data_IF_212489574243
#
_entry.id   IF_212489574243
#
_cell.length_a   1.000
_cell.length_b   1.000
_cell.length_c   1.000
_cell.angle_alpha   90.00
_cell.angle_beta   90.00
_cell.angle_gamma   90.00
#
_symmetry.space_group_name_H-M   'P 1'
#
loop_
_entity.id
_entity.type
_entity.pdbx_description
1 polymer ?
#
# COMPACT_ATOMS: atom_id res chain seq x y z
N UNK A 1 8.00 25.01 -20.47
CA UNK A 1 8.20 25.20 -19.54
C UNK A 1 6.59 25.73 -19.28
N UNK A 2 6.55 24.81 -17.68
CA UNK A 2 4.78 24.39 -17.78
C UNK A 2 4.17 25.60 -17.19
N UNK A 3 2.99 26.61 -18.04
CA UNK A 3 2.59 27.66 -17.35
C UNK A 3 1.99 27.01 -16.09
N UNK A 4 1.84 27.91 -15.16
CA UNK A 4 1.38 28.26 -14.24
C UNK A 4 -0.11 27.69 -14.30
N UNK A 5 -1.09 28.22 -15.44
CA UNK A 5 -2.54 27.82 -15.28
C UNK A 5 -2.39 26.06 -15.93
N UNK A 6 -1.52 25.61 -16.29
CA UNK A 6 -1.40 24.19 -16.43
C UNK A 6 -1.32 23.75 -15.08
N UNK A 7 -0.12 24.35 -14.46
CA UNK A 7 -0.28 23.82 -13.00
C UNK A 7 -1.39 23.79 -12.00
N UNK A 8 -2.36 25.06 -12.44
CA UNK A 8 -3.54 24.94 -11.78
C UNK A 8 -4.54 24.20 -12.20
N UNK A 9 -4.98 24.04 -13.32
CA UNK A 9 -5.63 22.67 -13.94
C UNK A 9 -5.67 21.53 -13.50
N UNK A 10 -4.11 21.28 -13.70
CA UNK A 10 -3.29 19.68 -13.02
C UNK A 10 -4.06 19.62 -11.54
N UNK A 11 -3.52 20.70 -10.49
CA UNK A 11 -3.99 20.89 -9.01
C UNK A 11 -5.67 20.44 -8.92
N UNK A 12 -6.39 21.15 -9.75
CA UNK A 12 -8.40 20.69 -9.68
C UNK A 12 -8.22 19.24 -9.86
N UNK A 13 -7.33 18.95 -11.08
CA UNK A 13 -7.71 17.68 -11.73
C UNK A 13 -7.51 16.47 -10.60
N UNK A 14 -5.98 16.89 -9.87
CA UNK A 14 -5.62 16.19 -8.92
C UNK A 14 -6.43 15.76 -7.57
N UNK A 15 -7.32 16.95 -7.05
CA UNK A 15 -8.38 17.11 -6.48
C UNK A 15 -9.74 16.39 -6.49
N UNK A 16 -10.03 16.64 -8.17
CA UNK A 16 -11.11 15.13 -8.44
C UNK A 16 -10.51 13.98 -8.28
N UNK A 17 -9.72 13.69 -8.58
CA UNK A 17 -9.38 12.30 -8.62
C UNK A 17 -9.35 11.29 -7.43
N UNK A 18 -8.68 12.67 -6.18
CA UNK A 18 -8.30 12.82 -5.08
C UNK A 18 -9.91 12.82 -3.96
N UNK A 19 -10.73 13.28 -4.95
CA UNK A 19 -12.16 13.20 -4.22
C UNK A 19 -12.96 11.70 -3.73
N UNK A 20 -12.55 11.22 -4.83
CA UNK A 20 -13.49 9.85 -4.80
C UNK A 20 -12.31 8.88 -4.04
N UNK A 21 -12.83 7.50 -3.41
CA UNK A 21 -11.97 6.20 -3.40
C UNK A 21 -11.07 5.97 -3.50
N UNK A 22 -9.51 5.85 -3.27
CA UNK A 22 -8.50 5.12 -3.84
C UNK A 22 -8.76 3.91 -4.37
N UNK A 23 -8.46 3.42 -5.83
CA UNK A 23 -8.93 2.41 -6.37
C UNK A 23 -7.73 1.82 -7.34
N UNK A 24 -7.66 0.90 -8.03
CA UNK A 24 -6.60 0.28 -9.12
C UNK A 24 -6.41 1.04 -10.03
N UNK A 25 -7.36 1.65 -10.33
CA UNK A 25 -7.53 2.65 -12.10
C UNK A 25 -6.89 4.16 -11.31
N UNK A 26 -6.73 4.79 -10.22
CA UNK A 26 -6.12 6.17 -9.43
C UNK A 26 -4.87 6.35 -9.79
N UNK A 27 -4.00 5.54 -9.93
CA UNK A 27 -2.68 5.21 -9.90
C UNK A 27 -2.56 6.14 -11.55
N UNK A 28 -2.90 5.38 -12.85
CA UNK A 28 -3.35 5.33 -13.85
C UNK A 28 -4.01 7.02 -14.98
N UNK A 29 -4.81 7.56 -13.50
CA UNK A 29 -5.40 8.43 -13.82
C UNK A 29 -4.83 9.44 -13.51
N UNK A 30 -4.10 9.23 -12.90
CA UNK A 30 -3.02 10.40 -12.17
C UNK A 30 -1.79 10.75 -13.80
N UNK A 31 -1.27 9.21 -13.93
CA UNK A 31 -0.41 9.26 -14.61
C UNK A 31 -0.86 10.32 -15.72
N UNK A 32 -2.34 9.90 -16.52
CA UNK A 32 -2.66 10.11 -17.65
C UNK A 32 -2.92 11.86 -16.94
N UNK A 33 -3.56 12.35 -15.93
CA UNK A 33 -3.68 13.46 -15.60
C UNK A 33 -2.16 14.68 -15.64
N UNK A 34 -1.06 14.27 -14.91
CA UNK A 34 0.42 14.54 -15.69
C UNK A 34 0.45 14.68 -17.01
N UNK A 35 0.23 13.80 -17.62
CA UNK A 35 0.61 13.71 -18.86
C UNK A 35 -0.26 15.05 -19.69
N UNK A 36 -1.61 14.87 -19.71
CA UNK A 36 -2.11 15.83 -20.06
C UNK A 36 -1.99 17.02 -19.84
N UNK A 37 -1.63 17.68 -18.66
CA UNK A 37 -1.00 18.97 -18.49
C UNK A 37 0.70 19.36 -18.57
N UNK A 38 1.02 18.24 -19.06
CA UNK A 38 2.87 18.22 -19.39
C UNK A 38 2.88 18.62 -20.84
N UNK A 39 2.07 19.17 -21.26
CA UNK A 39 1.76 19.42 -22.52
C UNK A 39 2.07 17.68 -23.51
N UNK A 40 1.95 16.99 -23.13
CA UNK A 40 2.41 15.42 -23.78
C UNK A 40 3.94 15.69 -23.63
N UNK A 41 4.14 16.19 -23.17
CA UNK A 41 6.08 15.99 -23.08
C UNK A 41 6.46 15.01 -22.27
N UNK A 42 7.06 14.15 -22.66
CA UNK A 42 7.51 13.01 -21.81
C UNK A 42 8.79 12.97 -20.67
N UNK A 43 9.71 14.16 -20.65
CA UNK A 43 10.27 15.02 -19.79
C UNK A 43 9.95 15.83 -18.75
N UNK A 44 9.24 16.49 -19.31
CA UNK A 44 8.15 17.15 -17.90
C UNK A 44 7.43 16.68 -17.46
N UNK A 45 6.79 15.48 -18.03
CA UNK A 45 5.87 14.42 -16.97
C UNK A 45 6.53 13.83 -16.22
N UNK A 46 7.35 13.04 -16.33
CA UNK A 46 8.40 12.20 -15.57
C UNK A 46 9.29 13.17 -14.67
N UNK A 47 9.68 14.40 -14.80
CA UNK A 47 10.08 15.31 -13.54
C UNK A 47 9.04 15.37 -12.70
N UNK A 48 7.61 15.45 -13.26
CA UNK A 48 6.62 15.95 -12.45
C UNK A 48 5.76 14.99 -11.70
N UNK A 49 6.00 13.54 -12.18
CA UNK A 49 5.74 12.92 -11.46
C UNK A 49 6.37 12.12 -10.60
N UNK A 50 7.74 12.22 -10.81
CA UNK A 50 9.19 12.09 -9.46
C UNK A 50 8.79 12.85 -8.55
N UNK A 51 8.88 14.07 -8.80
CA UNK A 51 8.72 14.87 -8.18
C UNK A 51 7.28 14.63 -7.26
N UNK A 52 6.45 14.23 -7.19
CA UNK A 52 5.00 14.00 -6.22
C UNK A 52 5.39 12.72 -5.92
N UNK A 53 6.05 11.91 -6.52
CA UNK A 53 6.41 10.14 -5.96
C UNK A 53 7.42 10.58 -4.73
N UNK A 54 8.44 11.07 -4.94
CA UNK A 54 9.47 11.66 -4.08
C UNK A 54 9.48 12.53 -2.67
N UNK A 55 8.39 13.15 -3.46
CA UNK A 55 7.95 14.41 -2.12
C UNK A 55 9.20 15.29 -2.31
N UNK A 56 10.21 15.24 -3.30
CA UNK A 56 10.97 16.42 -3.46
C UNK A 56 11.13 16.95 -5.02
N UNK A 57 11.12 18.48 -5.41
CA UNK A 57 10.84 18.97 -6.33
C UNK A 57 12.50 19.22 -6.87
N UNK A 58 12.85 18.24 -7.49
CA UNK A 58 14.58 18.84 -7.98
C UNK A 58 14.48 19.52 -9.17
N UNK A 59 14.60 20.96 -8.83
CA UNK A 59 14.61 21.65 -9.66
C UNK A 59 16.14 21.57 -10.44
N UNK A 60 16.51 21.30 -11.25
CA UNK A 60 18.07 21.65 -12.21
C UNK A 60 17.99 23.10 -12.32
N UNK A 61 19.24 23.82 -12.33
CA UNK A 61 19.72 24.89 -12.91
C UNK A 61 18.54 25.31 -14.18
N UNK A 62 18.42 24.42 -15.08
CA UNK A 62 17.39 24.56 -16.03
C UNK A 62 15.80 24.82 -15.92
N UNK A 63 15.51 24.43 -14.87
CA UNK A 63 13.94 23.69 -14.89
C UNK A 63 13.74 24.89 -13.58
N UNK A 64 14.51 25.36 -12.93
CA UNK A 64 14.51 26.68 -11.67
C UNK A 64 14.04 27.99 -12.82
N UNK A 65 14.17 28.13 -14.13
CA UNK A 65 13.29 29.37 -14.66
C UNK A 65 12.02 28.55 -15.52
N UNK A 66 11.77 27.34 -15.19
CA UNK A 66 10.45 26.95 -16.10
C UNK A 66 9.63 26.48 -15.36
N UNK A 67 9.43 26.69 -14.33
CA UNK A 67 8.22 26.11 -13.36
C UNK A 67 8.11 26.91 -12.63
N UNK A 68 6.52 27.30 -11.93
CA UNK A 68 6.74 28.28 -10.72
C UNK A 68 6.67 27.39 -9.58
N UNK A 69 7.89 27.12 -8.92
CA UNK A 69 8.32 26.15 -8.15
C UNK A 69 7.63 26.39 -6.72
N UNK A 70 6.90 27.29 -6.65
CA UNK A 70 5.96 27.47 -5.38
C UNK A 70 4.64 26.65 -5.47
N UNK A 71 3.80 26.68 -6.56
CA UNK A 71 2.95 26.24 -6.75
C UNK A 71 3.01 24.57 -6.97
N UNK A 72 4.00 23.92 -7.78
CA UNK A 72 4.66 22.64 -7.77
C UNK A 72 4.68 22.41 -6.17
N UNK A 73 5.71 22.84 -5.72
CA UNK A 73 6.03 22.25 -4.37
C UNK A 73 3.97 22.18 -3.76
N UNK A 74 3.46 23.11 -3.18
CA UNK A 74 1.92 23.29 -2.97
C UNK A 74 1.27 21.63 -3.66
N UNK A 75 1.42 21.41 -5.24
CA UNK A 75 0.93 19.86 -5.51
C UNK A 75 1.37 19.07 -4.61
N UNK A 76 2.81 19.03 -4.56
CA UNK A 76 3.90 18.11 -4.37
C UNK A 76 3.67 17.23 -2.93
N UNK A 77 3.64 18.56 -1.78
CA UNK A 77 3.14 18.73 -0.51
C UNK A 77 1.47 18.41 -0.61
N UNK A 78 0.72 18.30 -0.77
CA UNK A 78 -0.89 17.85 -0.46
C UNK A 78 -0.74 16.51 -1.56
N UNK A 79 -0.15 16.43 -2.48
CA UNK A 79 -0.76 14.99 -3.35
C UNK A 79 0.38 13.82 -3.21
N UNK A 80 1.52 13.84 -2.29
CA UNK A 80 2.51 12.82 -2.61
C UNK A 80 2.51 11.41 -1.43
N UNK A 81 1.44 11.97 -0.44
CA UNK A 81 1.08 10.33 0.14
C UNK A 81 -0.21 10.10 -0.09
N UNK A 82 -1.54 10.83 -1.15
CA UNK A 82 -2.09 10.39 -1.49
C UNK A 82 -1.90 9.29 -3.15
N UNK A 83 -0.55 9.63 -3.84
CA UNK A 83 0.06 9.04 -4.82
C UNK A 83 0.77 7.90 -4.40
N UNK A 84 1.55 8.03 -3.65
CA UNK A 84 2.37 7.19 -3.55
C UNK A 84 1.44 5.72 -2.80
N UNK A 85 0.23 6.19 -2.10
CA UNK A 85 -0.93 4.94 -1.39
C UNK A 85 -1.54 4.41 -3.10
N UNK A 86 -2.08 5.34 -3.66
CA UNK A 86 -2.18 4.81 -5.21
C UNK A 86 -1.79 3.83 -5.73
N UNK A 87 -0.38 4.05 -6.56
CA UNK A 87 0.92 3.13 -6.11
C UNK A 87 0.84 1.82 -5.47
N UNK A 88 0.62 2.22 -4.31
CA UNK A 88 0.60 0.78 -3.72
C UNK A 88 -0.56 0.02 -3.50
N UNK A 89 -1.78 0.77 -3.95
CA UNK A 89 -3.22 -0.23 -3.98
C UNK A 89 -3.49 -0.95 -5.60
N UNK A 90 -2.63 -0.01 -6.66
CA UNK A 90 -2.13 -0.18 -7.97
C UNK A 90 -1.27 -1.97 -7.93
N UNK A 91 -0.53 -1.70 -7.04
CA UNK A 91 0.67 -2.84 -7.06
C UNK A 91 0.51 -4.54 -5.78
N UNK A 92 -0.04 -3.98 -4.92
CA UNK A 92 -0.70 -4.53 -3.99
C UNK A 92 -2.15 -4.39 -3.25
N UNK A 93 -2.55 -3.69 -4.46
CA UNK A 93 -4.54 -3.80 -3.17
C UNK A 93 -4.79 -4.71 -2.47
N UNK A 94 -4.86 -5.78 -3.07
CA UNK A 94 -5.24 -7.23 -2.49
C UNK A 94 -4.78 -8.11 -1.52
N UNK A 95 -3.36 -7.39 -1.14
CA UNK A 95 -2.59 -8.29 0.08
C UNK A 95 -3.28 -7.18 1.63
N UNK A 96 -3.20 -8.10 2.30
CA UNK A 96 -3.09 -7.87 3.89
C UNK A 96 -2.53 -6.50 4.37
N UNK A 97 -3.14 -5.87 5.01
CA UNK A 97 -2.26 -4.84 5.26
C UNK A 97 -2.90 -4.94 7.03
N UNK A 98 -3.83 -4.99 7.50
CA UNK A 98 -3.77 -4.91 8.84
C UNK A 98 -4.90 -6.08 9.49
N UNK A 99 -4.87 -6.61 10.79
CA UNK A 99 -5.92 -7.52 11.74
C UNK A 99 -5.74 -7.25 12.92
N UNK A 100 -6.87 -7.35 13.20
CA UNK A 100 -7.52 -7.45 14.85
C UNK A 100 -8.27 -8.25 14.89
N UNK A 101 -8.20 -9.01 16.32
CA UNK A 101 -8.98 -9.58 16.40
C UNK A 101 -9.82 -9.49 18.52
N UNK A 102 -11.07 -9.48 18.38
CA UNK A 102 -11.58 -9.52 19.67
C UNK A 102 -12.13 -10.49 20.27
N UNK A 103 -11.95 -11.07 21.32
CA UNK A 103 -12.28 -12.02 21.88
C UNK A 103 -13.70 -12.06 22.49
N UNK A 104 -14.68 -12.92 22.69
CA UNK A 104 -15.86 -12.98 22.57
C UNK A 104 -16.30 -13.88 23.95
N UNK A 105 -16.75 -13.94 24.64
CA UNK A 105 -17.40 -14.80 25.68
C UNK A 105 -18.63 -15.15 25.39
N UNK A 106 -19.12 -16.21 24.96
CA UNK A 106 -20.98 -16.42 24.84
C UNK A 106 -21.48 -17.75 25.99
N UNK A 107 -21.72 -17.76 26.82
CA UNK A 107 -21.57 -18.45 27.79
C UNK A 107 -20.97 -19.40 27.99
N UNK A 108 -20.13 -21.02 27.88
CA UNK A 108 -19.07 -21.57 27.67
C UNK A 108 -18.52 -21.63 26.01
N UNK A 109 -18.89 -21.18 25.50
CA UNK A 109 -18.32 -20.97 24.24
C UNK A 109 -16.81 -19.72 24.52
N UNK A 110 -15.69 -19.55 23.52
CA UNK A 110 -15.04 -19.09 23.42
C UNK A 110 -14.52 -18.31 21.99
N UNK A 111 -14.83 -17.32 21.71
CA UNK A 111 -15.40 -17.11 20.18
C UNK A 111 -14.43 -15.90 19.86
N UNK A 112 -13.92 -15.52 18.66
CA UNK A 112 -12.64 -14.56 18.68
C UNK A 112 -13.36 -13.88 16.66
N UNK A 113 -13.79 -12.34 16.94
CA UNK A 113 -14.19 -11.52 16.26
C UNK A 113 -12.96 -10.66 15.20
N UNK A 114 -12.83 -11.23 14.17
CA UNK A 114 -11.35 -11.06 12.86
C UNK A 114 -11.85 -10.51 12.45
N UNK A 115 -11.45 -8.98 12.41
CA UNK A 115 -11.39 -8.26 11.18
C UNK A 115 -9.82 -7.96 10.15
N UNK A 116 -9.96 -8.50 8.73
CA UNK A 116 -9.15 -8.00 8.48
C UNK A 116 -9.06 -7.12 7.35
N UNK A 117 -8.05 -5.94 7.29
CA UNK A 117 -8.25 -4.91 6.11
C UNK A 117 -6.90 -4.81 5.04
N UNK A 118 -7.37 -4.56 3.61
CA UNK A 118 -6.62 -4.82 2.73
C UNK A 118 -5.67 -3.32 2.37
N UNK A 119 -4.95 -3.34 1.41
CA UNK A 119 -4.27 -1.86 0.77
C UNK A 119 -4.94 -1.76 0.45
N UNK A 120 -5.85 -1.57 -0.39
CA UNK A 120 -7.23 -1.13 -0.99
C UNK A 120 -8.17 -0.56 -0.31
N UNK A 121 -8.18 -0.74 1.02
CA UNK A 121 -8.92 0.02 2.39
C UNK A 121 -9.95 -1.34 2.27
N UNK A 122 -10.43 -2.17 1.61
CA UNK A 122 -11.59 -3.03 1.64
C UNK A 122 -11.44 -4.22 3.19
N UNK A 123 -12.51 -4.37 3.62
CA UNK A 123 -12.70 -4.76 5.31
C UNK A 123 -13.29 -6.15 4.96
N UNK A 124 -12.77 -7.30 5.18
CA UNK A 124 -13.58 -9.01 6.20
C UNK A 124 -13.77 -9.22 7.09
N UNK A 125 -14.70 -9.06 7.47
CA UNK A 125 -14.72 -9.54 8.85
C UNK A 125 -15.35 -11.18 8.78
N UNK A 126 -14.72 -11.93 9.93
CA UNK A 126 -15.27 -13.71 10.40
C UNK A 126 -14.80 -13.75 11.51
N UNK A 127 -15.80 -14.69 11.90
CA UNK A 127 -15.99 -15.23 13.28
C UNK A 127 -15.19 -16.47 13.28
N UNK A 128 -14.33 -16.97 14.25
CA UNK A 128 -13.65 -18.24 14.64
C UNK A 128 -13.63 -18.26 16.03
N UNK A 129 -13.81 -20.05 15.96
CA UNK A 129 -13.83 -20.82 17.72
C UNK A 129 -12.44 -21.36 17.73
N UNK A 130 -11.72 -21.69 18.93
CA UNK A 130 -10.48 -22.05 18.85
C UNK A 130 -9.88 -23.13 18.05
N UNK A 131 -10.58 -24.27 17.94
CA UNK A 131 -10.79 -24.99 16.53
C UNK A 131 -10.32 -24.58 15.22
N UNK A 132 -11.17 -23.41 14.85
CA UNK A 132 -11.21 -22.84 13.74
C UNK A 132 -9.97 -21.86 13.47
N UNK A 133 -9.11 -21.05 14.55
CA UNK A 133 -8.14 -20.49 14.92
C UNK A 133 -6.70 -21.65 14.26
N UNK A 134 -6.75 -22.81 15.12
CA UNK A 134 -6.01 -23.71 15.27
C UNK A 134 -5.77 -24.58 13.51
N UNK A 135 -7.15 -24.78 12.75
CA UNK A 135 -6.83 -24.64 11.58
C UNK A 135 -6.38 -23.84 10.77
N UNK A 136 -6.67 -22.57 11.21
CA UNK A 136 -5.83 -21.53 10.37
C UNK A 136 -4.83 -21.25 10.32
N UNK A 137 -3.89 -21.99 11.36
CA UNK A 137 -2.57 -21.59 11.76
C UNK A 137 -1.80 -22.82 10.89
N UNK A 138 -2.82 -24.20 11.20
CA UNK A 138 -2.28 -25.14 10.22
C UNK A 138 -2.12 -24.71 8.96
N UNK A 139 -3.26 -24.25 8.24
CA UNK A 139 -3.40 -24.23 6.61
C UNK A 139 -2.10 -23.07 6.41
N UNK A 140 -1.61 -21.90 7.06
CA UNK A 140 -0.80 -20.73 7.16
C UNK A 140 0.19 -21.83 6.99
N UNK A 141 0.63 -22.69 7.95
CA UNK A 141 2.13 -23.23 7.93
C UNK A 141 2.26 -23.94 7.16
N UNK A 142 1.40 -24.68 6.32
CA UNK A 142 1.32 -25.42 4.96
C UNK A 142 1.57 -24.99 4.21
N UNK A 143 1.64 -23.68 3.92
CA UNK A 143 1.87 -22.69 2.85
C UNK A 143 3.59 -22.17 2.70
N UNK A 144 4.12 -22.11 4.28
CA UNK A 144 4.98 -21.56 4.53
C UNK A 144 6.00 -22.78 4.09
N UNK A 145 6.01 -24.09 4.79
CA UNK A 145 6.69 -25.71 3.78
C UNK A 145 6.36 -25.51 2.76
N UNK A 146 5.48 -24.93 1.67
CA UNK A 146 5.21 -24.93 0.08
C UNK A 146 6.62 -24.30 -0.55
N UNK A 147 6.22 -23.06 0.49
CA UNK A 147 7.43 -22.13 0.09
C UNK A 147 9.21 -22.62 0.07
N UNK A 148 9.08 -23.37 1.48
CA UNK A 148 10.46 -23.82 1.61
C UNK A 148 10.74 -24.84 0.78
N UNK A 149 10.02 -25.47 -0.09
CA UNK A 149 10.15 -26.74 -1.00
C UNK A 149 10.70 -25.68 -2.48
N UNK A 150 10.34 -24.73 -2.61
CA UNK A 150 10.51 -24.02 -3.83
C UNK A 150 11.78 -23.04 -3.68
N UNK A 151 12.63 -23.77 -5.16
CA UNK A 151 14.22 -23.18 -5.38
C UNK A 151 14.52 -21.92 -5.21
N UNK A 152 13.43 -20.68 -5.83
CA UNK A 152 13.37 -19.52 -5.59
C UNK A 152 12.98 -18.99 -4.36
N UNK A 153 11.90 -19.47 -3.65
CA UNK A 153 11.49 -18.83 -2.47
C UNK A 153 11.89 -19.04 -1.43
N UNK A 154 12.43 -20.42 -0.82
CA UNK A 154 12.92 -20.90 0.16
C UNK A 154 14.30 -20.02 1.05
N UNK A 155 14.98 -18.99 -0.05
CA UNK A 155 15.74 -17.97 0.52
C UNK A 155 14.76 -16.45 0.71
N UNK A 156 13.51 -16.39 1.22
CA UNK A 156 12.49 -15.94 1.52
C UNK A 156 12.43 -15.71 2.97
N UNK A 157 11.97 -17.33 3.12
CA UNK A 157 11.84 -17.77 4.54
C UNK A 157 13.47 -17.43 5.16
N UNK A 158 14.56 -17.90 4.45
CA UNK A 158 15.57 -17.58 5.26
C UNK A 158 16.20 -16.46 6.26
N UNK A 159 15.61 -15.31 5.72
CA UNK A 159 15.46 -13.96 5.79
C UNK A 159 14.72 -13.71 6.93
N UNK A 160 13.45 -14.57 7.04
CA UNK A 160 12.27 -14.15 8.38
C UNK A 160 12.86 -15.23 9.59
N UNK A 161 14.12 -15.79 9.60
CA UNK A 161 14.30 -17.01 10.45
C UNK A 161 14.06 -17.03 11.82
N UNK A 162 14.25 -15.46 11.93
CA UNK A 162 14.17 -15.33 13.80
C UNK A 162 12.38 -15.01 13.78
N UNK A 163 11.50 -14.67 12.92
CA UNK A 163 10.14 -14.54 13.22
C UNK A 163 9.96 -16.16 13.43
N UNK A 164 10.03 -17.25 12.70
CA UNK A 164 9.98 -18.25 12.26
C UNK A 164 10.42 -19.17 13.46
N UNK A 165 11.35 -19.17 14.27
CA UNK A 165 11.93 -19.17 15.67
C UNK A 165 11.40 -18.62 16.54
N UNK A 166 10.70 -17.52 16.76
CA UNK A 166 10.16 -16.88 17.96
C UNK A 166 8.74 -17.36 17.50
N UNK A 167 7.77 -17.50 16.54
CA UNK A 167 6.81 -18.76 16.22
C UNK A 167 6.56 -19.82 16.97
N UNK A 168 7.82 -20.89 16.42
CA UNK A 168 8.40 -22.41 17.24
C UNK A 168 8.13 -21.49 18.55
N UNK A 169 8.71 -21.14 19.35
CA UNK A 169 8.55 -21.04 20.83
C UNK A 169 7.47 -20.49 21.18
N UNK A 170 6.64 -19.95 20.54
CA UNK A 170 4.79 -19.69 21.13
C UNK A 170 4.14 -20.55 20.97
N UNK A 171 4.54 -21.42 20.19
CA UNK A 171 3.68 -23.08 19.75
C UNK A 171 3.73 -24.16 21.37
N UNK A 172 5.10 -24.00 21.19
CA UNK A 172 5.83 -24.82 22.67
C UNK A 172 5.33 -24.23 23.63
N UNK A 173 5.44 -23.20 23.78
CA UNK A 173 4.57 -22.63 25.36
C UNK A 173 2.99 -22.50 25.11
N UNK A 174 2.12 -22.48 24.35
CA UNK A 174 1.10 -23.03 24.25
C UNK A 174 0.93 -24.43 24.69
N UNK A 175 1.64 -25.48 24.19
CA UNK A 175 1.50 -27.17 24.67
C UNK A 175 2.14 -27.45 25.30
N UNK A 176 3.07 -26.75 26.32
CA UNK A 176 3.49 -27.11 27.49
C UNK A 176 2.23 -26.73 28.53
N UNK A 177 1.94 -27.67 29.26
CA UNK A 177 0.76 -27.68 30.39
C UNK A 177 2.09 -28.20 31.66
#
# INVERSE_FOLDING_TARGET
MIQEEQLQKMKRALQRVFSLPITRSTFKEIQTTVFTFTSQDKDDANMVLEAILSGEVKLDGKSKEKVNGKLLKEIVDEYCIPTRLSKDVLEKGEFINFMSSDMLRQGNAILFTNDIRRVDGEHFQFFSEPEGIIRLIEHFTGRLEEINRLDNAKEFLKGHSNELLALKDRYEKLGKK
#
